data_IF_149784699590
#
_entry.id   IF_149784699590
#
_cell.length_a   1.000
_cell.length_b   1.000
_cell.length_c   1.000
_cell.angle_alpha   90.00
_cell.angle_beta   90.00
_cell.angle_gamma   90.00
#
_symmetry.space_group_name_H-M   'P 1'
#
loop_
_entity.id
_entity.type
_entity.pdbx_description
1 polymer ?
#
# COMPACT_ATOMS: atom_id res chain seq x y z
N UNK A 1 -1.34 2.61 10.64
CA UNK A 1 -0.24 1.76 11.42
C UNK A 1 -0.10 0.78 10.24
N UNK A 2 1.09 0.34 10.04
CA UNK A 2 1.66 -0.15 9.34
C UNK A 2 2.56 -1.51 9.89
N UNK A 3 2.43 -2.61 8.92
CA UNK A 3 2.87 -3.90 9.63
C UNK A 3 3.74 -4.60 8.27
N UNK A 4 5.12 -4.81 8.75
CA UNK A 4 5.95 -5.71 8.00
C UNK A 4 5.90 -7.14 7.74
N UNK A 5 6.27 -7.77 7.08
CA UNK A 5 6.13 -9.40 6.82
C UNK A 5 6.80 -10.00 6.15
N UNK A 6 7.94 -10.30 6.79
CA UNK A 6 8.84 -11.23 5.64
C UNK A 6 8.43 -12.47 5.03
N UNK A 7 8.96 -12.96 3.58
CA UNK A 7 8.79 -13.63 3.39
C UNK A 7 9.31 -15.24 2.75
N UNK A 8 8.96 -16.38 2.51
CA UNK A 8 10.11 -17.10 2.33
C UNK A 8 11.24 -17.00 1.19
N UNK A 9 10.40 -15.85 0.28
CA UNK A 9 11.07 -15.55 -0.50
C UNK A 9 12.05 -14.77 -0.86
N UNK A 10 13.21 -14.87 -1.83
CA UNK A 10 14.57 -13.95 -1.87
C UNK A 10 14.22 -12.84 -1.75
N UNK A 11 14.46 -11.43 -0.71
CA UNK A 11 14.50 -9.81 -1.10
C UNK A 11 12.73 -10.28 -1.32
N UNK A 12 12.17 -10.71 -1.03
CA UNK A 12 10.77 -10.03 -0.79
C UNK A 12 9.90 -9.67 0.46
N UNK A 13 9.43 -8.74 0.39
CA UNK A 13 8.62 -8.21 2.07
C UNK A 13 7.19 -7.73 1.59
N UNK A 14 6.43 -8.29 2.38
CA UNK A 14 5.19 -6.97 2.45
C UNK A 14 5.05 -6.04 3.33
N UNK A 15 4.61 -4.77 2.80
CA UNK A 15 3.82 -4.01 3.89
C UNK A 15 2.76 -3.49 4.22
N UNK A 16 1.90 -4.01 5.04
CA UNK A 16 0.39 -4.00 4.99
C UNK A 16 0.35 -2.83 5.86
N UNK A 17 -0.45 -1.99 5.31
CA UNK A 17 -1.35 -0.65 5.78
C UNK A 17 -2.73 -1.11 6.14
N UNK A 18 -3.38 -0.25 7.08
CA UNK A 18 -4.44 -0.98 7.43
C UNK A 18 -5.31 0.52 7.61
N UNK A 19 -6.86 0.94 7.59
CA UNK A 19 -7.05 1.69 7.59
C UNK A 19 -8.02 1.71 9.10
N UNK A 20 -8.13 2.72 9.70
CA UNK A 20 -9.20 2.49 11.41
C UNK A 20 -11.15 2.72 10.76
N UNK A 21 -11.92 2.60 11.45
CA UNK A 21 -13.63 2.05 10.61
C UNK A 21 -13.67 3.58 10.06
N UNK A 22 -13.04 4.81 10.30
CA UNK A 22 -13.68 5.91 9.32
C UNK A 22 -13.35 6.02 7.72
N UNK A 23 -12.43 4.69 7.77
CA UNK A 23 -11.65 4.06 6.45
C UNK A 23 -11.96 2.55 5.78
N UNK A 24 -12.94 2.45 6.67
CA UNK A 24 -13.61 0.80 5.87
C UNK A 24 -12.50 -0.26 6.52
N UNK A 25 -11.81 0.40 7.43
CA UNK A 25 -11.14 -0.68 7.75
C UNK A 25 -10.39 -2.01 6.65
N UNK A 26 -10.24 -1.19 5.40
CA UNK A 26 -9.44 -1.57 4.12
C UNK A 26 -8.41 -1.71 4.31
N UNK A 27 -7.49 -2.72 3.74
CA UNK A 27 -6.15 -2.86 3.52
C UNK A 27 -5.32 -2.45 2.12
N UNK A 28 -4.25 -1.85 2.23
CA UNK A 28 -3.65 -1.79 1.12
C UNK A 28 -2.12 -2.55 1.71
N UNK A 29 -1.44 -2.83 0.27
CA UNK A 29 -0.10 -3.55 0.63
C UNK A 29 0.52 -3.73 -0.06
N UNK A 30 1.83 -3.39 0.02
CA UNK A 30 3.13 -3.20 -0.89
C UNK A 30 3.86 -4.21 -1.00
N UNK A 31 4.25 -4.86 -1.76
CA UNK A 31 4.73 -6.16 -2.27
C UNK A 31 6.20 -5.63 -2.79
N UNK A 32 7.24 -5.43 -2.01
CA UNK A 32 8.47 -4.59 -2.33
C UNK A 32 9.65 -5.94 -2.53
N UNK A 33 10.16 -5.61 -3.51
CA UNK A 33 11.27 -6.25 -3.80
C UNK A 33 12.23 -6.13 -4.73
N UNK A 34 14.03 -5.50 -3.88
CA UNK A 34 15.10 -5.00 -4.52
C UNK A 34 14.84 -3.50 -4.68
N UNK A 35 14.02 -3.13 -4.22
CA UNK A 35 14.35 -1.70 -4.19
C UNK A 35 12.62 -1.08 -4.94
N UNK A 36 11.83 -2.01 -5.58
CA UNK A 36 10.64 -1.64 -6.39
C UNK A 36 9.39 -1.90 -5.59
N UNK A 37 8.09 -1.75 -5.77
CA UNK A 37 7.46 -1.94 -4.86
C UNK A 37 6.04 -2.27 -6.03
N UNK A 38 5.07 -3.03 -5.58
CA UNK A 38 3.76 -3.04 -6.32
C UNK A 38 2.79 -2.99 -5.11
N UNK A 39 1.91 -1.90 -5.78
CA UNK A 39 0.36 -1.58 -4.11
C UNK A 39 -0.22 -2.50 -4.81
N UNK A 40 -0.72 -3.40 -4.09
CA UNK A 40 -2.20 -3.95 -4.05
C UNK A 40 -3.29 -2.88 -3.33
N UNK A 41 -4.23 -2.60 -3.61
CA UNK A 41 -5.55 -1.92 -3.66
C UNK A 41 -4.75 -0.04 -2.42
N UNK A 42 -5.63 0.75 -3.04
CA UNK A 42 -5.18 2.15 -1.79
C UNK A 42 -5.74 1.86 -0.83
N UNK A 43 -6.03 3.21 0.10
CA UNK A 43 -7.12 3.63 1.01
C UNK A 43 -7.76 3.96 0.40
N UNK A 44 -9.42 4.02 1.10
CA UNK A 44 -10.28 5.37 1.22
C UNK A 44 -9.73 6.72 0.77
N UNK A 45 -9.46 7.16 1.73
CA UNK A 45 -9.17 8.41 2.08
C UNK A 45 -7.48 8.82 1.18
N UNK A 46 -7.95 9.88 0.95
CA UNK A 46 -7.00 10.64 0.57
C UNK A 46 -5.71 10.82 1.94
N UNK A 47 -6.04 11.64 2.11
CA UNK A 47 -5.34 11.76 3.68
C UNK A 47 -4.63 10.38 4.25
N UNK A 48 -5.05 9.49 4.39
CA UNK A 48 -4.73 7.91 5.02
C UNK A 48 -3.30 7.47 3.65
N UNK A 49 -4.05 7.73 2.56
CA UNK A 49 -2.89 7.05 1.67
C UNK A 49 -1.67 7.66 1.32
N UNK A 50 -1.43 8.93 1.99
CA UNK A 50 -0.11 9.67 1.90
C UNK A 50 0.67 8.37 2.89
N UNK A 51 -0.03 8.20 3.77
CA UNK A 51 1.07 7.12 4.39
C UNK A 51 1.67 6.15 3.64
N UNK A 52 1.13 5.62 2.82
CA UNK A 52 2.05 4.74 1.70
C UNK A 52 2.97 5.69 0.86
N UNK A 53 3.19 6.78 0.81
CA UNK A 53 3.52 7.86 -0.42
C UNK A 53 5.21 8.25 0.52
N UNK A 54 4.85 8.25 1.99
CA UNK A 54 5.68 8.26 2.93
C UNK A 54 6.86 7.09 3.33
N UNK A 55 5.63 6.11 3.25
CA UNK A 55 6.51 5.14 2.96
C UNK A 55 7.66 4.88 2.06
N UNK A 56 7.16 4.48 0.98
CA UNK A 56 8.04 4.85 0.20
C UNK A 56 9.16 5.49 -0.75
N UNK A 57 8.90 6.70 -0.29
CA UNK A 57 10.24 7.87 -0.16
C UNK A 57 11.38 8.00 0.94
N UNK A 58 10.48 7.36 2.31
CA UNK A 58 11.31 6.88 3.25
C UNK A 58 12.45 5.69 3.18
N UNK A 59 11.88 4.41 2.51
CA UNK A 59 12.24 3.45 2.17
C UNK A 59 13.06 3.29 0.95
N UNK A 60 13.46 4.64 -0.21
CA UNK A 60 14.30 4.66 -1.28
C UNK A 60 12.99 3.67 -2.25
N UNK A 61 11.79 3.47 -1.99
CA UNK A 61 11.38 2.23 -3.20
C UNK A 61 10.80 2.92 -4.11
N UNK A 62 10.72 2.80 -5.23
CA UNK A 62 10.14 3.12 -6.72
C UNK A 62 9.16 2.20 -7.09
N UNK A 63 7.24 2.91 -7.24
CA UNK A 63 5.96 2.28 -7.48
C UNK A 63 5.96 1.94 -8.62
N UNK A 64 5.92 0.94 -9.20
CA UNK A 64 6.22 0.50 -10.65
C UNK A 64 4.70 0.43 -11.08
N UNK A 65 3.96 -0.71 -10.08
CA UNK A 65 2.47 -0.82 -10.55
C UNK A 65 1.48 -0.71 -9.27
N UNK A 66 -0.24 -0.54 -9.67
CA UNK A 66 -0.76 -0.65 -8.90
C UNK A 66 -2.00 -1.62 -9.10
N UNK A 67 -2.24 -2.21 -8.43
CA UNK A 67 -3.43 -3.42 -8.61
C UNK A 67 -4.68 -3.10 -7.94
N UNK A 68 -5.77 -3.00 -8.35
CA UNK A 68 -6.98 -3.09 -7.56
C UNK A 68 -7.53 -4.33 -7.95
N UNK A 69 -7.45 -4.96 -6.55
CA UNK A 69 -8.41 -6.18 -6.73
C UNK A 69 -10.18 -6.53 -7.14
N UNK A 70 -10.75 -5.03 -7.17
CA UNK A 70 -12.21 -4.98 -7.13
C UNK A 70 -12.80 -3.82 -7.44
N UNK A 71 -13.64 -3.73 -8.28
CA UNK A 71 -14.53 -2.24 -8.81
C UNK A 71 -14.89 -1.26 -7.28
N UNK A 72 -14.97 -1.77 -5.97
CA UNK A 72 -15.19 -0.83 -5.07
C UNK A 72 -14.58 0.12 -5.25
N UNK A 73 -15.28 1.51 -4.34
CA UNK A 73 -14.58 2.92 -4.20
C UNK A 73 -13.60 2.79 -3.17
N UNK A 74 -13.74 1.49 -2.09
CA UNK A 74 -13.21 1.62 -0.76
C UNK A 74 -11.82 1.12 -1.03
N UNK A 75 -11.36 0.65 -2.23
CA UNK A 75 -10.42 0.06 -2.55
C UNK A 75 -9.42 0.97 -3.48
N UNK A 76 -9.93 2.28 -3.79
CA UNK A 76 -9.29 3.20 -5.06
C UNK A 76 -9.46 4.56 -4.84
N UNK A 77 -9.99 4.98 -3.91
CA UNK A 77 -11.10 6.32 -4.29
C UNK A 77 -9.58 7.45 -3.40
N UNK A 78 -8.41 7.00 -2.64
CA UNK A 78 -7.06 7.65 -2.02
C UNK A 78 -6.20 7.04 -3.28
N UNK A 79 -6.17 6.56 -4.03
CA UNK A 79 -5.11 7.06 -5.53
C UNK A 79 -4.69 7.42 -5.93
N UNK A 80 -5.40 9.13 -5.97
CA UNK A 80 -5.05 10.32 -6.50
C UNK A 80 -3.94 10.68 -5.37
N UNK A 81 -3.97 10.19 -4.48
CA UNK A 81 -2.90 10.93 -3.19
C UNK A 81 -1.23 10.04 -3.67
N UNK A 82 -1.37 8.95 -4.49
CA UNK A 82 -0.36 7.58 -4.21
C UNK A 82 0.64 8.37 -5.67
#
# INVERSE_FOLDING_TARGET
>A
MFKTIDTDQKDVKLTVFSSDEKSFMVTATLVEKAGHAFLINSKFTQSDSKEIVEYLKKNDLSLDKIFIIHGDPDYYFGLESI
#
